data_IF_777420461219
#
_entry.id   IF_777420461219
#
_cell.length_a   1.000
_cell.length_b   1.000
_cell.length_c   1.000
_cell.angle_alpha   90.00
_cell.angle_beta   90.00
_cell.angle_gamma   90.00
#
_symmetry.space_group_name_H-M   'P 1'
#
loop_
_entity.id
_entity.type
_entity.pdbx_description
1 polymer ?
#
# COMPACT_ATOMS: atom_id res chain seq x y z
N UNK A 1 7.89 -9.51 12.34
CA UNK A 1 7.12 -9.91 13.36
C UNK A 1 7.61 -11.07 14.16
N UNK A 2 8.13 -12.60 13.33
CA UNK A 2 8.48 -13.04 14.42
C UNK A 2 10.09 -12.72 15.45
N UNK A 3 11.15 -11.94 14.93
CA UNK A 3 11.53 -11.40 16.08
C UNK A 3 11.10 -10.75 17.52
N UNK A 4 9.83 -10.33 16.81
CA UNK A 4 9.50 -9.61 18.51
C UNK A 4 8.94 -10.52 19.15
N UNK A 5 8.14 -11.74 18.51
CA UNK A 5 8.01 -13.04 19.59
C UNK A 5 8.47 -13.80 19.99
N UNK A 6 9.66 -14.21 19.18
CA UNK A 6 11.25 -14.53 19.88
C UNK A 6 11.58 -13.49 21.46
N UNK A 7 11.55 -12.70 21.28
CA UNK A 7 12.46 -11.73 22.70
C UNK A 7 11.27 -11.74 23.02
N UNK A 8 9.53 -11.50 23.21
CA UNK A 8 8.72 -11.38 24.18
C UNK A 8 8.94 -12.76 24.90
N UNK A 9 9.09 -14.15 24.29
CA UNK A 9 8.83 -15.31 24.92
C UNK A 9 10.16 -15.79 25.70
N UNK A 10 11.23 -15.11 25.62
CA UNK A 10 12.86 -15.17 26.20
C UNK A 10 12.36 -14.29 27.14
N UNK A 11 12.27 -13.14 27.10
CA UNK A 11 12.62 -11.81 28.17
C UNK A 11 10.92 -11.57 29.07
N UNK A 12 10.06 -11.83 28.62
CA UNK A 12 8.66 -11.59 28.88
C UNK A 12 8.52 -9.99 29.08
N UNK A 13 9.45 -9.18 28.08
CA UNK A 13 9.07 -7.86 27.60
C UNK A 13 8.80 -7.64 26.49
N UNK A 14 8.50 -6.50 26.11
CA UNK A 14 8.49 -6.18 24.50
C UNK A 14 9.77 -5.56 24.00
N UNK A 15 9.80 -6.03 22.51
CA UNK A 15 10.99 -5.71 22.07
C UNK A 15 11.28 -3.94 22.29
N UNK A 16 9.96 -3.53 21.83
CA UNK A 16 9.96 -2.03 21.30
C UNK A 16 8.96 -1.35 22.22
N UNK A 17 9.18 -0.79 23.22
CA UNK A 17 8.54 -0.19 24.37
C UNK A 17 8.56 1.03 24.22
N UNK A 18 7.40 2.20 24.42
CA UNK A 18 7.52 4.19 24.06
C UNK A 18 6.27 3.91 24.82
N UNK A 19 6.53 5.78 25.02
CA UNK A 19 5.16 6.19 25.98
C UNK A 19 4.75 7.02 24.93
N UNK A 20 3.40 6.12 24.09
CA UNK A 20 2.67 6.38 22.72
C UNK A 20 3.20 6.13 21.12
N UNK A 21 2.36 5.42 20.60
CA UNK A 21 2.84 5.34 18.96
C UNK A 21 4.00 5.62 18.24
N UNK A 22 4.57 6.73 18.56
CA UNK A 22 5.23 7.63 17.51
C UNK A 22 6.71 7.12 18.45
N UNK A 23 6.55 6.88 19.46
CA UNK A 23 7.93 6.74 20.46
C UNK A 23 8.26 5.12 20.11
N UNK A 24 7.30 4.39 19.86
CA UNK A 24 7.41 2.77 19.57
C UNK A 24 8.32 3.05 18.15
N UNK A 25 7.05 3.57 16.83
CA UNK A 25 7.88 3.79 15.84
C UNK A 25 9.29 4.46 15.81
N UNK A 26 9.80 5.14 16.27
CA UNK A 26 11.07 5.85 16.24
C UNK A 26 12.28 4.96 16.96
N UNK A 27 11.99 3.87 18.19
CA UNK A 27 12.55 2.61 18.20
C UNK A 27 12.61 1.94 17.31
N UNK A 28 11.81 1.53 16.55
CA UNK A 28 11.72 0.86 15.39
C UNK A 28 12.65 1.03 14.24
N UNK A 29 12.51 2.49 14.12
CA UNK A 29 13.85 2.48 13.08
C UNK A 29 14.64 2.94 13.08
N UNK A 30 15.10 3.98 14.36
CA UNK A 30 16.14 4.38 14.47
C UNK A 30 16.75 3.37 15.77
N UNK A 31 16.27 3.17 16.49
CA UNK A 31 16.69 2.55 17.79
C UNK A 31 17.80 1.46 17.63
N UNK A 32 18.35 1.13 18.54
CA UNK A 32 18.78 -0.27 18.82
C UNK A 32 17.87 -1.49 18.56
N UNK A 33 18.31 -2.63 17.94
CA UNK A 33 17.68 -3.60 18.21
C UNK A 33 17.76 -4.53 19.14
N UNK A 34 16.48 -4.94 20.18
CA UNK A 34 16.92 -5.51 21.42
C UNK A 34 17.39 -7.04 21.33
N UNK A 35 18.33 -7.04 22.17
CA UNK A 35 18.90 -8.29 22.62
C UNK A 35 19.04 -9.16 23.34
N UNK A 36 18.88 -10.43 23.39
CA UNK A 36 18.85 -11.42 24.61
C UNK A 36 19.39 -11.67 25.53
N UNK A 37 19.06 -11.68 26.93
CA UNK A 37 20.08 -11.75 28.20
C UNK A 37 21.26 -12.70 27.70
N UNK A 38 22.65 -12.22 28.62
CA UNK A 38 23.70 -13.19 27.96
C UNK A 38 23.88 -14.78 28.72
N UNK A 39 22.12 -15.45 29.46
CA UNK A 39 21.87 -16.26 29.71
C UNK A 39 21.73 -17.16 28.65
N UNK A 40 21.28 -16.57 27.39
CA UNK A 40 20.83 -17.49 26.06
C UNK A 40 22.02 -17.34 25.58
N UNK A 41 22.09 -18.92 24.62
CA UNK A 41 23.21 -19.15 23.37
C UNK A 41 22.91 -17.97 22.47
N UNK A 42 24.98 -18.27 22.17
CA UNK A 42 25.14 -17.30 21.25
C UNK A 42 24.24 -17.37 19.59
N UNK A 43 23.97 -18.82 19.33
CA UNK A 43 23.21 -19.43 18.15
C UNK A 43 21.76 -18.53 18.31
N UNK A 44 21.15 -18.59 19.56
CA UNK A 44 19.82 -18.01 19.81
C UNK A 44 19.69 -16.86 19.81
N UNK A 45 20.77 -15.41 19.66
CA UNK A 45 20.89 -14.12 19.95
C UNK A 45 21.52 -13.78 18.43
N UNK A 46 21.22 -14.73 17.66
CA UNK A 46 22.16 -14.82 15.85
C UNK A 46 20.50 -15.03 15.10
N UNK A 47 20.02 -16.08 15.77
CA UNK A 47 18.68 -15.92 15.10
C UNK A 47 17.72 -14.71 15.32
N UNK A 48 17.57 -14.52 16.57
CA UNK A 48 16.73 -13.42 16.42
C UNK A 48 17.18 -12.21 16.00
N UNK A 49 18.53 -11.70 15.91
CA UNK A 49 19.19 -10.86 14.86
C UNK A 49 18.67 -10.94 13.10
N UNK A 50 18.61 -12.46 12.74
CA UNK A 50 18.44 -12.39 11.71
C UNK A 50 17.09 -11.84 11.21
N UNK A 51 16.22 -12.58 12.12
CA UNK A 51 14.49 -12.38 12.08
C UNK A 51 14.26 -10.81 12.45
N UNK A 52 15.23 -9.62 13.12
CA UNK A 52 14.75 -8.43 12.90
C UNK A 52 15.55 -7.91 11.85
N UNK A 53 16.76 -7.99 11.29
CA UNK A 53 17.43 -7.55 10.39
C UNK A 53 16.54 -7.24 9.14
N UNK A 54 15.80 -8.16 8.65
CA UNK A 54 15.28 -8.10 7.55
C UNK A 54 13.58 -6.79 7.36
N UNK A 55 13.79 -6.54 9.12
CA UNK A 55 13.20 -5.36 8.99
C UNK A 55 13.60 -4.24 9.08
N UNK A 56 14.76 -4.05 9.09
CA UNK A 56 15.05 -2.19 9.90
C UNK A 56 16.44 -2.01 8.71
N UNK A 57 16.91 -2.92 7.95
CA UNK A 57 17.36 -2.43 6.95
C UNK A 57 17.18 -2.66 5.68
N UNK A 58 15.92 -3.32 5.16
CA UNK A 58 15.23 -3.14 4.31
C UNK A 58 14.51 -2.13 3.96
N UNK A 59 13.59 -1.36 5.33
CA UNK A 59 13.29 -0.06 6.11
C UNK A 59 14.17 0.85 5.22
N UNK A 60 15.43 0.80 5.36
CA UNK A 60 16.47 2.20 4.65
C UNK A 60 16.92 1.63 3.75
N UNK A 61 17.00 0.68 2.81
CA UNK A 61 17.07 0.51 1.48
C UNK A 61 15.77 0.81 0.57
N UNK A 62 14.87 0.28 1.54
CA UNK A 62 13.55 1.17 0.86
C UNK A 62 13.71 2.89 1.46
N UNK A 63 14.41 3.16 1.20
CA UNK A 63 14.18 5.13 1.13
C UNK A 63 12.87 5.28 0.71
N UNK A 64 11.88 5.45 1.32
CA UNK A 64 10.44 6.20 1.17
C UNK A 64 11.07 7.63 0.62
N UNK A 65 10.32 7.08 -0.45
CA UNK A 65 10.50 8.11 -1.61
C UNK A 65 8.98 8.73 -1.07
N UNK A 66 9.51 9.49 0.16
CA UNK A 66 7.98 11.41 -0.45
C UNK A 66 8.90 11.75 -1.16
N UNK A 67 8.78 11.32 -2.24
CA UNK A 67 8.32 12.30 -3.32
C UNK A 67 7.11 12.49 -3.02
N UNK A 68 6.87 13.91 -2.74
CA UNK A 68 5.70 14.21 -3.16
C UNK A 68 4.67 13.96 -4.03
N UNK A 69 3.76 13.50 -4.14
CA UNK A 69 2.16 13.71 -5.13
C UNK A 69 2.51 15.28 -5.86
N UNK A 70 3.71 15.28 -6.50
CA UNK A 70 3.76 16.40 -7.67
C UNK A 70 3.89 15.09 -8.92
N UNK A 71 2.83 14.54 -9.10
CA UNK A 71 1.81 14.07 -9.88
C UNK A 71 0.71 15.00 -10.30
N UNK A 72 1.23 16.46 -10.60
CA UNK A 72 0.09 17.24 -10.72
C UNK A 72 0.11 17.56 -11.99
N UNK A 73 -0.69 17.10 -13.12
CA UNK A 73 -0.81 17.57 -14.60
C UNK A 73 0.06 17.88 -15.42
N UNK A 74 0.21 17.16 -15.93
CA UNK A 74 0.98 17.49 -17.69
C UNK A 74 -0.10 17.22 -18.38
N UNK A 75 -1.22 17.68 -18.61
CA UNK A 75 -1.63 17.78 -20.30
C UNK A 75 -2.06 18.90 -20.47
N UNK A 76 -1.13 19.58 -20.63
CA UNK A 76 -1.65 20.68 -22.46
C UNK A 76 -1.53 22.42 -21.77
N UNK A 77 -1.29 22.75 -21.75
CA UNK A 77 -0.90 24.78 -22.68
C UNK A 77 0.02 24.72 -23.58
N UNK A 78 -0.37 24.29 -24.62
CA UNK A 78 -0.13 25.13 -25.81
C UNK A 78 -0.46 25.91 -25.96
N UNK A 79 -0.17 27.57 -25.66
CA UNK A 79 -0.20 28.63 -26.01
C UNK A 79 1.28 29.13 -25.87
N UNK A 80 1.79 29.44 -27.13
CA UNK A 80 3.24 30.50 -27.38
C UNK A 80 2.22 31.95 -27.49
N UNK A 81 3.35 32.52 -25.95
CA UNK A 81 3.56 33.90 -25.87
C UNK A 81 4.51 34.09 -25.36
N UNK A 82 5.55 34.59 -26.34
CA UNK A 82 7.04 34.42 -25.95
C UNK A 82 7.26 36.28 -25.55
N UNK A 83 7.32 36.07 -24.05
CA UNK A 83 7.98 37.66 -23.76
C UNK A 83 9.33 37.15 -22.26
N UNK A 84 10.40 37.34 -23.15
CA UNK A 84 11.63 37.22 -22.25
C UNK A 84 11.62 38.33 -20.90
N UNK A 85 12.13 38.08 -19.74
CA UNK A 85 13.19 38.91 -18.96
C UNK A 85 13.18 38.31 -17.71
N UNK A 86 14.34 38.28 -17.20
CA UNK A 86 16.01 38.40 -16.18
C UNK A 86 15.09 38.44 -14.46
N UNK A 87 15.58 37.80 -13.75
CA UNK A 87 16.02 38.47 -12.33
C UNK A 87 15.68 39.09 -11.48
N UNK A 88 15.67 37.94 -9.84
CA UNK A 88 15.96 39.27 -8.95
C UNK A 88 15.02 38.90 -7.48
N UNK A 89 15.34 38.42 -6.79
CA UNK A 89 15.03 38.71 -5.33
C UNK A 89 14.02 39.85 -4.77
N UNK A 90 13.47 39.90 -3.89
CA UNK A 90 13.15 40.01 -2.65
C UNK A 90 11.75 40.09 -2.11
N UNK A 91 11.40 39.84 -0.76
CA UNK A 91 10.65 39.67 0.57
C UNK A 91 9.28 40.80 0.24
N UNK A 92 8.49 40.59 0.43
CA UNK A 92 7.25 40.87 1.87
C UNK A 92 6.83 42.19 1.79
N UNK A 93 5.90 43.16 1.35
CA UNK A 93 5.30 43.88 1.97
C UNK A 93 4.00 43.45 1.86
N UNK A 94 2.99 43.97 3.78
CA UNK A 94 1.88 44.11 3.54
C UNK A 94 1.21 45.09 3.09
N UNK A 95 -0.06 45.15 3.20
CA UNK A 95 -1.37 46.37 2.84
C UNK A 95 -1.83 46.05 1.58
N UNK A 96 -3.20 45.24 1.54
CA UNK A 96 -3.73 45.76 0.78
C UNK A 96 -5.61 45.47 0.89
N UNK A 97 -5.73 45.98 2.39
CA UNK A 97 -6.58 45.88 2.98
C UNK A 97 -8.14 46.70 2.42
N UNK A 98 -8.31 46.14 1.07
CA UNK A 98 -9.46 47.07 0.43
C UNK A 98 -10.60 46.72 -0.61
N UNK A 99 -10.83 45.57 -0.32
CA UNK A 99 -11.90 45.13 -1.58
C UNK A 99 -12.74 44.09 -1.01
N UNK A 100 -13.33 44.42 0.37
CA UNK A 100 -14.89 43.34 0.92
C UNK A 100 -16.14 44.85 0.53
N UNK A 101 -16.00 45.48 0.06
CA UNK A 101 -17.48 45.83 -0.26
C UNK A 101 -17.99 45.67 -1.60
N UNK A 102 -17.80 44.61 -2.19
CA UNK A 102 -18.49 44.14 -3.52
C UNK A 102 -19.56 43.02 -3.32
N UNK A 103 -19.47 42.33 -2.38
CA UNK A 103 -20.37 41.14 -2.42
C UNK A 103 -22.18 41.75 -1.31
N UNK A 104 -22.61 42.66 -2.07
CA UNK A 104 -23.90 42.93 -2.05
C UNK A 104 -24.78 41.90 -2.86
N UNK A 105 -25.56 41.19 -1.74
CA UNK A 105 -26.34 39.96 -1.85
C UNK A 105 -27.15 40.12 -2.86
N UNK A 106 -27.66 39.87 -4.39
CA UNK A 106 -28.22 38.90 -5.00
C UNK A 106 -29.05 38.37 -5.03
N UNK A 107 -30.07 38.16 -4.30
CA UNK A 107 -31.19 36.99 -4.22
C UNK A 107 -31.44 36.46 -5.24
N UNK A 108 -31.09 34.94 -6.09
CA UNK A 108 -31.24 34.43 -6.91
C UNK A 108 -32.92 34.47 -8.04
N UNK A 109 -32.78 35.23 -9.03
CA UNK A 109 -34.25 35.88 -9.62
C UNK A 109 -34.11 34.18 -10.80
N UNK A 110 -35.32 33.56 -10.19
CA UNK A 110 -35.91 32.29 -10.72
C UNK A 110 -36.37 31.87 -12.03
N UNK A 111 -35.78 32.75 -13.21
CA UNK A 111 -35.84 32.66 -14.59
C UNK A 111 -34.26 33.27 -15.02
N UNK A 112 -33.49 32.16 -15.46
CA UNK A 112 -32.69 32.32 -16.33
C UNK A 112 -31.11 32.01 -15.80
N UNK A 113 -31.02 30.63 -15.11
CA UNK A 113 -29.73 30.16 -14.77
C UNK A 113 -28.84 29.11 -15.81
N UNK A 114 -29.00 29.56 -17.28
CA UNK A 114 -28.61 29.06 -18.04
C UNK A 114 -26.93 28.74 -17.74
N UNK A 115 -26.79 27.58 -17.21
CA UNK A 115 -25.15 27.31 -17.38
C UNK A 115 -24.51 27.72 -18.28
N UNK A 116 -23.38 28.90 -17.74
CA UNK A 116 -22.24 29.23 -19.14
C UNK A 116 -21.69 28.56 -19.71
N UNK A 117 -21.78 28.45 -20.92
CA UNK A 117 -20.64 27.15 -21.82
C UNK A 117 -19.09 26.95 -21.25
N UNK A 118 -18.68 28.05 -20.04
CA UNK A 118 -17.73 27.41 -19.88
C UNK A 118 -17.97 26.69 -18.27
N UNK A 119 -19.43 26.92 -17.65
CA UNK A 119 -19.83 26.13 -16.54
C UNK A 119 -20.49 25.03 -16.96
N UNK A 120 -20.72 24.44 -18.02
CA UNK A 120 -20.94 23.37 -18.56
C UNK A 120 -20.02 22.49 -19.21
N UNK A 121 -18.86 23.32 -19.95
CA UNK A 121 -17.56 22.61 -20.13
C UNK A 121 -16.65 22.11 -18.67
N UNK A 122 -16.74 23.15 -17.48
CA UNK A 122 -15.92 22.54 -16.32
C UNK A 122 -16.88 21.14 -15.72
N UNK A 123 -18.20 20.73 -16.19
CA UNK A 123 -19.45 20.15 -15.45
C UNK A 123 -18.93 18.76 -16.18
N UNK A 124 -18.88 18.93 -18.18
CA UNK A 124 -18.39 17.89 -18.73
C UNK A 124 -17.33 17.06 -18.01
N UNK A 125 -15.78 17.96 -17.91
CA UNK A 125 -14.59 17.43 -17.35
C UNK A 125 -14.63 16.87 -16.03
N UNK A 126 -15.35 17.24 -15.21
CA UNK A 126 -16.05 16.64 -13.71
C UNK A 126 -16.49 15.50 -14.42
N UNK A 127 -17.71 15.19 -14.85
CA UNK A 127 -18.43 14.14 -15.20
C UNK A 127 -17.52 12.55 -15.64
N UNK A 128 -16.38 13.35 -16.85
CA UNK A 128 -15.53 12.42 -17.29
C UNK A 128 -14.82 11.67 -16.04
N UNK A 129 -13.73 12.75 -14.88
CA UNK A 129 -13.52 12.52 -13.96
C UNK A 129 -14.12 11.19 -13.32
N UNK A 130 -15.44 11.71 -12.52
CA UNK A 130 -15.90 10.68 -11.92
C UNK A 130 -16.03 9.28 -12.70
N UNK A 131 -16.59 9.54 -13.80
CA UNK A 131 -16.74 8.04 -14.46
C UNK A 131 -15.15 7.58 -14.63
N UNK A 132 -14.53 8.19 -14.96
CA UNK A 132 -12.78 7.43 -14.63
C UNK A 132 -12.47 6.61 -13.59
N UNK A 133 -12.86 7.40 -12.50
CA UNK A 133 -12.58 7.03 -10.89
C UNK A 133 -13.68 5.96 -10.55
N UNK A 134 -15.25 6.05 -11.31
CA UNK A 134 -15.55 4.75 -11.01
C UNK A 134 -15.46 3.49 -11.72
N UNK A 135 -14.55 3.48 -12.84
CA UNK A 135 -14.30 2.62 -14.07
C UNK A 135 -12.72 1.91 -12.69
N UNK A 136 -12.11 2.96 -12.46
CA UNK A 136 -11.07 2.41 -11.50
C UNK A 136 -11.46 1.13 -10.39
N UNK A 137 -12.11 2.47 -9.96
CA UNK A 137 -13.35 1.53 -8.41
C UNK A 137 -13.42 0.33 -8.66
N UNK A 138 -14.77 -0.13 -9.56
CA UNK A 138 -14.82 -1.36 -9.78
C UNK A 138 -13.97 -2.15 -10.17
N UNK A 139 -13.03 -1.82 -11.48
CA UNK A 139 -11.82 -2.99 -11.74
C UNK A 139 -11.34 -3.47 -10.65
N UNK A 140 -11.21 -2.40 -9.53
CA UNK A 140 -10.17 -3.12 -8.19
C UNK A 140 -11.09 -4.38 -7.55
N UNK A 141 -12.57 -4.18 -7.42
CA UNK A 141 -13.68 -4.66 -7.03
C UNK A 141 -13.71 -5.92 -7.90
N UNK A 142 -13.87 -5.92 -8.73
CA UNK A 142 -14.05 -7.48 -9.81
C UNK A 142 -12.50 -8.07 -9.71
N UNK A 143 -11.17 -7.37 -9.16
CA UNK A 143 -9.98 -8.29 -9.16
C UNK A 143 -10.30 -9.08 -7.58
N UNK A 144 -10.58 -8.08 -6.58
CA UNK A 144 -11.13 -8.41 -5.60
C UNK A 144 -11.46 -9.46 -5.09
N UNK A 145 -12.81 -9.58 -5.92
CA UNK A 145 -13.88 -10.86 -6.31
C UNK A 145 -13.39 -12.38 -6.51
N UNK A 146 -12.60 -11.68 -8.15
CA UNK A 146 -12.05 -12.61 -9.15
C UNK A 146 -10.86 -13.81 -7.85
N UNK A 147 -9.92 -12.87 -7.10
CA UNK A 147 -9.08 -13.15 -6.46
C UNK A 147 -9.95 -14.09 -5.05
N UNK A 148 -10.75 -13.62 -4.57
CA UNK A 148 -11.74 -14.53 -3.72
C UNK A 148 -12.44 -15.62 -3.83
N UNK A 149 -12.37 -15.84 -5.07
CA UNK A 149 -13.48 -16.87 -5.85
C UNK A 149 -12.28 -17.94 -6.00
N UNK A 150 -11.11 -17.75 -6.72
CA UNK A 150 -9.63 -18.24 -6.83
C UNK A 150 -9.68 -18.76 -5.15
N UNK A 151 -9.21 -18.25 -4.73
CA UNK A 151 -8.82 -19.21 -2.95
C UNK A 151 -9.93 -19.56 -2.51
N UNK A 152 -11.21 -19.53 -3.10
CA UNK A 152 -12.20 -20.43 -2.55
C UNK A 152 -12.21 -21.66 -3.11
N UNK A 153 -11.89 -22.01 -4.49
CA UNK A 153 -11.49 -23.27 -5.38
C UNK A 153 -10.63 -23.88 -4.82
N UNK A 154 -9.27 -23.00 -4.80
CA UNK A 154 -7.79 -23.90 -4.08
C UNK A 154 -8.23 -24.36 -2.79
N UNK A 155 -9.05 -24.12 -1.91
CA UNK A 155 -9.93 -24.27 -0.57
C UNK A 155 -10.71 -25.26 -0.66
N UNK A 156 -11.61 -25.51 -1.88
CA UNK A 156 -12.63 -26.66 -1.81
C UNK A 156 -11.88 -27.94 -2.23
N UNK A 157 -10.55 -27.49 -3.18
CA UNK A 157 -9.67 -28.97 -4.74
C UNK A 157 -8.27 -28.96 -2.93
N UNK A 158 -8.04 -28.56 -2.17
CA UNK A 158 -7.70 -28.77 -1.34
C UNK A 158 -8.29 -29.62 0.01
N UNK A 159 -9.36 -28.84 0.71
CA UNK A 159 -10.26 -29.62 1.43
C UNK A 159 -10.78 -31.43 0.60
N UNK A 160 -10.89 -31.55 -0.80
CA UNK A 160 -11.41 -32.39 -1.20
C UNK A 160 -10.14 -33.85 -1.00
N UNK A 161 -9.09 -33.18 -1.41
CA UNK A 161 -7.44 -34.05 -1.14
C UNK A 161 -7.56 -34.60 -0.23
N UNK A 162 -7.52 -33.64 0.94
CA UNK A 162 -7.95 -34.46 2.46
C UNK A 162 -8.88 -35.26 2.81
N UNK A 163 -9.70 -35.50 1.69
CA UNK A 163 -10.81 -36.59 2.09
C UNK A 163 -10.75 -37.96 1.69
N UNK A 164 -9.86 -37.89 0.81
CA UNK A 164 -9.47 -39.43 0.27
C UNK A 164 -8.99 -40.26 1.40
N UNK A 165 -9.56 -41.72 1.12
CA UNK A 165 -9.21 -42.48 2.24
C UNK A 165 -8.01 -42.59 1.95
N UNK A 166 -7.40 -43.04 3.96
CA UNK A 166 -5.96 -43.68 3.78
C UNK A 166 -5.84 -44.42 2.85
N UNK A 167 -4.42 -44.35 2.47
CA UNK A 167 -4.03 -45.75 1.48
C UNK A 167 -4.27 -47.03 2.24
N UNK A 168 -5.27 -48.19 2.41
CA UNK A 168 -5.45 -49.22 3.15
C UNK A 168 -3.69 -49.93 3.01
N UNK A 169 -3.68 -50.17 4.07
CA UNK A 169 -2.35 -51.14 3.98
C UNK A 169 -2.31 -52.47 2.98
N UNK A 170 -2.99 -52.42 2.09
CA UNK A 170 -3.35 -54.27 1.41
C UNK A 170 -1.45 -53.67 0.60
N UNK A 171 -0.92 -54.74 1.00
CA UNK A 171 0.65 -55.03 0.75
C UNK A 171 0.29 -56.51 0.35
N UNK A 172 -0.57 -56.29 -1.13
CA UNK A 172 -0.55 -56.99 -1.90
C UNK A 172 0.42 -56.98 -2.87
N UNK A 173 1.54 -58.04 -2.67
CA UNK A 173 2.65 -58.61 -3.45
C UNK A 173 2.22 -58.43 -4.96
N UNK A 174 2.78 -57.57 -5.85
CA UNK A 174 2.96 -57.19 -6.88
C UNK A 174 4.22 -57.84 -6.70
N UNK A 175 4.55 -59.08 -6.88
CA UNK A 175 5.46 -60.39 -7.31
C UNK A 175 5.29 -60.69 -8.98
N UNK A 176 6.47 -59.34 -9.81
CA UNK A 176 6.79 -60.38 -11.05
C UNK A 176 5.54 -60.61 -11.90
N UNK A 177 5.27 -59.88 -12.75
CA UNK A 177 4.94 -60.88 -14.23
C UNK A 177 6.10 -60.40 -15.53
N UNK A 178 7.66 -59.91 -15.16
CA UNK A 178 8.75 -60.06 -16.16
C UNK A 178 8.82 -61.27 -16.20
N UNK A 179 8.29 -61.75 -17.43
CA UNK A 179 9.29 -62.78 -18.07
C UNK A 179 8.52 -63.88 -19.10
N UNK A 180 9.53 -63.23 -20.30
CA UNK A 180 8.68 -64.30 -21.45
C UNK A 180 7.71 -63.65 -22.17
N UNK A 181 7.67 -63.22 -23.02
CA UNK A 181 8.22 -64.73 -24.54
C UNK A 181 9.23 -63.26 -25.19
N UNK A 182 9.79 -64.49 -25.59
CA UNK A 182 11.18 -63.71 -27.20
C UNK A 182 11.06 -64.71 -28.32
N UNK A 183 10.52 -64.13 -29.23
CA UNK A 183 11.59 -64.39 -30.54
C UNK A 183 11.31 -63.61 -31.45
#
# INVERSE_FOLDING_TARGET
SVGCLLYEMCTFQHAFDGKGLMNVIYKVVEGKTPELPVTYSKELNDVLKNSQNLTVQDMQKQKWSISGNNQLLEEGDDDEDVVSETNGNNRLNDNDDKNEQTLKQLEPNEYTQQKTPSELAKERKRKDADARAQMYTEAIRANAHEAATHRQLMRESTFSSLKQPWPSDDHEHSMNKSSKIRS
#
